data_IF_515334425942
#
_entry.id   IF_515334425942
#
_cell.length_a   1.000
_cell.length_b   1.000
_cell.length_c   1.000
_cell.angle_alpha   90.00
_cell.angle_beta   90.00
_cell.angle_gamma   90.00
#
_symmetry.space_group_name_H-M   'P 1'
#
loop_
_entity.id
_entity.type
_entity.pdbx_description
1 polymer ?
#
# COMPACT_ATOMS: atom_id res chain seq x y z
N UNK A 1 0.25 -8.93 -28.37
CA UNK A 1 0.59 -9.20 -26.68
C UNK A 1 -0.37 -9.02 -25.73
N UNK A 2 0.20 -9.70 -24.48
CA UNK A 2 -1.27 -9.61 -23.60
C UNK A 2 -0.59 -9.40 -22.42
N UNK A 3 -1.54 -8.33 -21.84
CA UNK A 3 -0.96 -7.18 -20.99
C UNK A 3 -1.80 -7.29 -19.18
N UNK A 4 -1.09 -7.56 -18.10
CA UNK A 4 -1.38 -8.03 -17.06
C UNK A 4 -1.23 -6.86 -16.18
N UNK A 5 -1.79 -6.21 -15.15
CA UNK A 5 -1.54 -4.77 -14.17
C UNK A 5 -1.18 -6.12 -12.49
N UNK A 6 -0.11 -5.50 -12.10
CA UNK A 6 0.32 -6.02 -11.15
C UNK A 6 0.28 -5.09 -9.99
N UNK A 7 -0.55 -4.75 -8.93
CA UNK A 7 0.04 -3.51 -8.25
C UNK A 7 0.46 -4.06 -6.60
N UNK A 8 1.59 -3.58 -6.28
CA UNK A 8 1.83 -3.88 -4.97
C UNK A 8 1.31 -3.47 -3.66
N UNK A 9 1.62 -4.43 -2.63
CA UNK A 9 0.62 -3.14 -1.26
C UNK A 9 1.56 -2.61 -0.67
N UNK A 10 1.55 -2.11 0.59
CA UNK A 10 2.12 -1.51 1.55
C UNK A 10 3.52 -2.43 2.42
N UNK A 11 4.64 -1.20 1.93
CA UNK A 11 5.69 -2.59 3.16
C UNK A 11 6.62 -1.86 2.27
N UNK A 12 7.22 -1.66 1.06
CA UNK A 12 8.50 -0.93 0.09
C UNK A 12 8.22 0.36 0.25
N UNK A 13 7.58 1.10 0.88
CA UNK A 13 7.53 2.50 0.55
C UNK A 13 8.65 3.36 1.10
N UNK A 14 9.19 4.27 0.37
CA UNK A 14 10.31 4.89 0.85
C UNK A 14 10.45 6.51 0.25
N UNK A 15 11.23 7.44 0.40
CA UNK A 15 11.52 8.46 0.02
C UNK A 15 11.65 8.95 -1.36
N UNK A 16 11.57 7.84 -1.98
CA UNK A 16 12.07 7.90 -3.81
C UNK A 16 10.18 8.40 -4.22
N UNK A 17 9.25 7.67 -3.16
CA UNK A 17 8.03 7.50 -3.58
C UNK A 17 7.50 8.37 -3.64
N UNK A 18 7.43 9.19 -2.42
CA UNK A 18 7.23 10.46 -2.00
C UNK A 18 7.81 11.61 -3.20
N UNK A 19 8.96 11.61 -3.22
CA UNK A 19 9.50 12.49 -4.56
C UNK A 19 8.69 12.68 -6.31
N UNK A 20 8.60 11.10 -5.69
CA UNK A 20 8.06 10.70 -7.44
C UNK A 20 6.86 11.18 -7.64
N UNK A 21 5.58 11.19 -6.35
CA UNK A 21 4.33 11.70 -6.24
C UNK A 21 4.50 13.35 -6.81
N UNK A 22 5.47 13.79 -6.05
CA UNK A 22 5.63 15.50 -5.62
C UNK A 22 6.21 15.72 -7.03
N UNK A 23 6.57 14.75 -8.03
CA UNK A 23 7.67 15.32 -9.28
C UNK A 23 6.55 15.14 -10.50
N UNK A 24 5.84 13.94 -10.31
CA UNK A 24 4.66 13.68 -11.46
C UNK A 24 3.47 14.55 -11.45
N UNK A 25 3.68 15.77 -11.08
CA UNK A 25 2.31 16.65 -11.06
C UNK A 25 2.18 17.57 -12.76
N UNK A 26 2.33 16.77 -13.81
CA UNK A 26 2.58 17.39 -15.15
C UNK A 26 1.15 17.24 -15.21
N UNK A 27 0.06 18.69 -15.73
CA UNK A 27 -0.72 18.07 -15.92
C UNK A 27 -2.08 18.25 -14.95
N UNK A 28 -3.46 18.60 -14.73
CA UNK A 28 -4.63 18.08 -14.50
C UNK A 28 -4.86 17.30 -13.28
N UNK A 29 -4.55 16.09 -14.11
CA UNK A 29 -4.88 14.47 -13.40
C UNK A 29 -3.75 14.30 -12.25
N UNK A 30 -2.29 14.79 -12.41
CA UNK A 30 -1.40 14.84 -11.47
C UNK A 30 -1.79 15.80 -10.56
N UNK A 31 -1.95 17.10 -10.87
CA UNK A 31 -2.33 17.88 -9.65
C UNK A 31 -3.41 17.69 -9.07
N UNK A 32 -4.53 17.27 -9.46
CA UNK A 32 -5.73 16.50 -8.88
C UNK A 32 -5.54 15.33 -7.81
N UNK A 33 -4.72 14.71 -7.94
CA UNK A 33 -4.14 13.49 -6.93
C UNK A 33 -2.87 13.82 -6.39
N UNK A 34 -2.33 14.75 -6.37
CA UNK A 34 -1.63 15.51 -5.49
C UNK A 34 -2.07 16.20 -4.41
N UNK A 35 -3.23 17.05 -4.69
CA UNK A 35 -4.23 18.07 -3.58
C UNK A 35 -4.75 16.93 -2.87
N UNK A 36 -5.24 15.86 -3.57
CA UNK A 36 -5.73 14.63 -2.49
C UNK A 36 -5.32 13.57 -1.32
N UNK A 37 -3.71 13.49 -1.65
CA UNK A 37 -3.01 13.55 -0.84
C UNK A 37 -1.97 13.92 0.33
N UNK A 38 -2.74 13.43 1.33
CA UNK A 38 -2.32 14.28 2.88
C UNK A 38 -1.48 14.45 3.00
N UNK A 39 -0.93 15.99 3.56
CA UNK A 39 0.27 16.14 3.63
C UNK A 39 1.62 16.91 2.67
N UNK A 40 1.05 16.03 1.36
CA UNK A 40 2.04 16.32 0.75
C UNK A 40 1.93 17.58 -0.41
N UNK A 41 0.78 18.10 -0.15
CA UNK A 41 0.57 19.71 -1.17
C UNK A 41 1.51 20.44 -0.89
N UNK A 42 2.31 20.68 0.48
CA UNK A 42 3.61 21.39 0.61
C UNK A 42 4.73 20.95 -0.38
N UNK A 43 4.96 21.98 -1.78
CA UNK A 43 5.72 21.59 -2.32
C UNK A 43 7.29 21.11 -1.86
N UNK A 44 7.39 21.41 -0.48
CA UNK A 44 8.98 21.19 0.39
C UNK A 44 8.50 20.68 1.56
N UNK A 45 7.80 19.81 1.74
CA UNK A 45 7.00 18.85 2.78
C UNK A 45 8.03 17.44 2.67
N UNK A 46 8.38 17.87 3.77
CA UNK A 46 9.88 16.64 3.85
C UNK A 46 9.12 15.78 5.14
N UNK A 47 8.93 14.56 4.49
CA UNK A 47 8.53 13.25 5.39
C UNK A 47 9.90 12.64 5.98
N UNK A 48 9.87 12.16 6.99
CA UNK A 48 10.81 11.11 7.43
C UNK A 48 9.87 9.79 7.48
N UNK A 49 11.44 8.84 7.33
CA UNK A 49 11.38 7.65 7.08
C UNK A 49 9.85 6.61 8.07
N UNK A 50 10.05 7.19 9.33
CA UNK A 50 9.12 6.84 10.71
C UNK A 50 7.65 7.64 10.10
N UNK A 51 7.49 8.58 9.83
CA UNK A 51 6.09 9.33 9.41
C UNK A 51 5.64 8.34 7.79
N UNK A 52 6.14 7.96 7.19
CA UNK A 52 6.15 7.38 5.82
C UNK A 52 5.94 5.64 6.07
N UNK A 53 6.08 5.25 7.62
CA UNK A 53 5.67 4.29 7.98
C UNK A 53 3.65 4.08 8.04
N UNK A 54 3.75 5.12 8.67
CA UNK A 54 2.15 4.67 8.90
C UNK A 54 1.10 4.88 8.14
N UNK A 55 0.42 4.01 7.91
CA UNK A 55 -0.94 3.99 7.12
C UNK A 55 -1.34 5.19 6.83
N UNK A 56 -1.93 5.99 7.72
CA UNK A 56 -2.18 7.26 7.05
C UNK A 56 -1.50 8.08 6.26
N UNK A 57 -0.28 7.80 6.00
CA UNK A 57 0.37 8.14 5.00
C UNK A 57 1.19 7.43 3.73
N UNK A 58 1.32 5.60 4.67
CA UNK A 58 1.82 5.20 3.09
C UNK A 58 0.42 4.65 2.19
N UNK A 59 -0.69 4.30 2.54
CA UNK A 59 -1.82 3.81 1.57
C UNK A 59 -1.82 5.12 1.04
N UNK A 60 -2.85 6.63 1.18
CA UNK A 60 -3.25 7.01 -0.08
C UNK A 60 -1.85 7.65 -0.48
N UNK A 61 0.21 7.54 -0.14
CA UNK A 61 1.27 7.94 -1.14
C UNK A 61 1.34 6.68 -2.19
N UNK A 62 1.19 5.57 -1.83
CA UNK A 62 1.35 3.97 -2.43
C UNK A 62 0.70 4.52 -3.94
N UNK A 63 -0.72 4.27 -3.50
CA UNK A 63 -1.92 4.45 -4.19
C UNK A 63 -1.64 5.77 -5.40
N UNK A 64 -1.48 6.58 -4.69
CA UNK A 64 -1.27 8.22 -5.52
C UNK A 64 -0.49 7.26 -6.74
N UNK A 65 1.42 7.57 -6.57
CA UNK A 65 2.43 7.06 -7.18
C UNK A 65 1.87 5.63 -7.97
N UNK A 66 1.22 4.70 -8.03
CA UNK A 66 1.03 3.44 -8.86
C UNK A 66 -0.44 4.41 -9.94
N UNK A 67 -1.13 5.25 -9.28
CA UNK A 67 -2.25 6.08 -10.04
C UNK A 67 -1.38 6.72 -11.43
N UNK A 68 -0.25 7.59 -10.74
CA UNK A 68 0.45 8.62 -11.95
C UNK A 68 1.22 7.83 -12.79
N UNK A 69 1.79 7.05 -12.42
CA UNK A 69 1.96 5.59 -12.93
C UNK A 69 1.34 5.25 -14.24
N UNK A 70 0.47 4.58 -13.56
CA UNK A 70 -0.52 3.88 -14.80
C UNK A 70 -1.04 5.17 -15.72
N UNK A 71 -1.62 6.17 -15.10
CA UNK A 71 -1.78 7.34 -15.79
C UNK A 71 -1.10 7.79 -17.19
N UNK A 72 0.44 7.74 -16.45
CA UNK A 72 1.41 7.97 -17.33
C UNK A 72 1.71 7.07 -18.93
N UNK A 73 1.38 5.71 -17.72
CA UNK A 73 2.03 4.30 -18.94
C UNK A 73 0.27 3.81 -19.91
N UNK A 74 -0.43 4.19 -19.72
CA UNK A 74 -1.56 3.75 -20.21
C UNK A 74 -1.91 3.82 -21.61
N UNK A 75 -1.60 5.14 -21.98
CA UNK A 75 -1.43 5.69 -23.57
C UNK A 75 -0.73 5.10 -24.69
N UNK A 76 0.68 4.48 -23.66
CA UNK A 76 1.23 3.57 -24.58
C UNK A 76 1.45 2.12 -24.70
N UNK A 77 0.65 2.02 -23.59
CA UNK A 77 0.08 0.45 -23.33
C UNK A 77 -1.10 0.01 -24.04
N UNK A 78 -1.28 -1.44 -24.68
CA UNK A 78 -2.17 -2.12 -25.37
C UNK A 78 -3.48 -2.27 -23.40
N UNK A 79 -4.37 -2.44 -24.13
CA UNK A 79 -5.23 -2.73 -22.86
C UNK A 79 -5.22 -3.32 -22.15
N UNK A 80 -5.32 -4.00 -21.13
CA UNK A 80 -4.99 -4.74 -20.19
C UNK A 80 -5.51 -5.67 -20.18
N UNK A 81 -5.53 -7.25 -20.31
CA UNK A 81 -6.39 -8.08 -19.86
C UNK A 81 -6.81 -8.78 -18.69
N UNK A 82 -6.31 -8.18 -17.70
CA UNK A 82 -6.65 -8.14 -15.82
C UNK A 82 -5.66 -7.40 -15.38
N UNK A 83 -6.17 -6.73 -13.88
CA UNK A 83 -5.71 -6.12 -13.16
C UNK A 83 -5.33 -7.35 -11.84
N UNK A 84 -4.64 -7.44 -10.93
CA UNK A 84 -4.14 -8.10 -9.56
C UNK A 84 -3.71 -7.04 -8.52
N UNK A 85 -4.14 -7.05 -7.29
CA UNK A 85 -3.50 -6.21 -6.44
C UNK A 85 -3.01 -7.22 -5.05
N UNK A 86 -2.15 -6.58 -4.45
CA UNK A 86 -2.11 -7.24 -2.94
C UNK A 86 -2.17 -6.29 -1.83
N UNK A 87 -3.12 -6.58 -0.82
CA UNK A 87 -3.74 -5.83 0.51
C UNK A 87 -4.30 -4.06 -0.35
N UNK A 88 -3.22 -3.14 -0.43
CA UNK A 88 -3.41 -2.21 -1.04
C UNK A 88 -3.86 -1.58 -2.24
N UNK A 89 -2.47 -2.59 -2.89
CA UNK A 89 -2.73 -3.29 -4.22
C UNK A 89 -4.24 -3.01 -4.76
N UNK A 90 -4.94 -3.91 -4.42
CA UNK A 90 -6.34 -4.44 -4.75
C UNK A 90 -7.01 -3.28 -5.06
N UNK A 91 -6.89 -2.20 -4.53
CA UNK A 91 -7.39 -0.57 -4.43
C UNK A 91 -6.75 0.01 -5.97
N UNK A 92 -5.66 0.08 -6.42
CA UNK A 92 -5.05 -0.03 -7.59
C UNK A 92 -5.87 -0.61 -8.63
N UNK A 93 -5.71 -1.66 -8.39
CA UNK A 93 -6.20 -2.64 -9.50
C UNK A 93 -7.86 -2.37 -10.11
N UNK A 94 -8.72 -2.07 -8.65
CA UNK A 94 -10.14 -1.26 -8.95
C UNK A 94 -9.82 -0.14 -9.68
N UNK A 95 -8.96 0.59 -9.26
CA UNK A 95 -8.96 2.21 -9.74
C UNK A 95 -8.60 2.08 -11.62
N UNK A 96 -7.89 1.15 -11.65
CA UNK A 96 -7.49 0.82 -12.83
C UNK A 96 -8.07 0.27 -14.03
N UNK A 97 -8.70 -0.30 -13.54
CA UNK A 97 -9.80 -0.94 -13.85
C UNK A 97 -11.49 -0.51 -14.25
N UNK A 98 -11.66 1.10 -13.69
CA UNK A 98 -12.09 1.82 -13.96
C UNK A 98 -13.56 1.73 -12.78
N UNK A 99 -13.39 0.68 -12.05
CA UNK A 99 -14.61 0.47 -10.40
C UNK A 99 -14.48 2.06 -9.77
N UNK A 100 -13.79 3.16 -9.92
CA UNK A 100 -13.53 4.65 -8.87
C UNK A 100 -12.43 5.51 -9.38
N UNK A 101 -12.78 6.42 -9.58
CA UNK A 101 -11.62 7.49 -10.09
C UNK A 101 -10.47 7.60 -9.33
N UNK A 102 -9.15 7.94 -9.58
CA UNK A 102 -7.58 8.37 -8.67
C UNK A 102 -7.95 9.17 -7.44
N UNK A 103 -9.34 10.24 -8.08
CA UNK A 103 -8.99 11.16 -6.23
C UNK A 103 -9.89 10.66 -5.43
N UNK A 104 -11.09 9.74 -5.66
CA UNK A 104 -11.67 9.03 -5.05
C UNK A 104 -11.11 7.69 -4.18
N UNK A 105 -10.28 7.22 -4.94
CA UNK A 105 -9.31 6.07 -4.68
C UNK A 105 -8.02 6.71 -3.70
N UNK A 106 -7.85 7.88 -3.81
CA UNK A 106 -6.54 8.24 -2.69
C UNK A 106 -7.82 8.67 -1.34
N UNK A 107 -8.94 9.04 -1.54
CA UNK A 107 -9.90 9.43 -0.43
C UNK A 107 -9.85 8.07 0.49
N UNK A 108 -10.66 6.89 -0.22
CA UNK A 108 -10.97 5.67 -0.24
C UNK A 108 -9.51 5.11 0.45
N UNK A 109 -8.42 5.15 0.01
CA UNK A 109 -7.31 4.71 0.66
C UNK A 109 -7.27 5.50 1.92
N UNK A 110 -7.46 6.62 2.01
CA UNK A 110 -7.16 7.15 3.84
C UNK A 110 -8.05 6.71 4.65
N UNK A 111 -9.59 6.65 3.92
CA UNK A 111 -10.41 6.37 4.96
C UNK A 111 -10.02 5.19 5.40
N UNK A 112 -9.76 3.74 4.50
CA UNK A 112 -9.30 2.57 4.75
C UNK A 112 -8.09 2.19 6.07
N UNK A 113 -7.05 3.55 5.44
CA UNK A 113 -5.77 4.05 6.84
C UNK A 113 -6.48 4.02 7.89
N UNK A 114 -7.43 5.10 8.20
CA UNK A 114 -8.27 5.29 9.65
C UNK A 114 -8.51 4.60 10.34
N UNK A 115 -9.48 3.31 9.36
CA UNK A 115 -10.23 2.14 9.86
C UNK A 115 -9.28 0.93 10.24
N UNK A 116 -8.23 0.81 9.95
CA UNK A 116 -7.41 0.00 10.12
C UNK A 116 -6.00 0.75 11.17
N UNK A 117 -6.11 1.76 11.73
CA UNK A 117 -5.55 2.13 12.66
C UNK A 117 -6.19 2.70 13.64
N UNK A 118 -8.04 2.62 13.50
CA UNK A 118 -8.85 2.92 14.36
C UNK A 118 -9.02 1.26 15.35
N UNK A 119 -8.93 0.02 14.30
CA UNK A 119 -9.39 -1.51 14.66
C UNK A 119 -8.49 -1.86 16.27
N UNK A 120 -7.30 -1.18 16.14
CA UNK A 120 -6.20 -1.92 17.09
C UNK A 120 -6.32 -0.58 18.02
N UNK A 121 -6.01 -1.09 19.72
CA UNK A 121 -5.42 -0.49 20.43
C UNK A 121 -3.89 -0.50 21.28
N UNK A 122 -3.47 0.27 20.95
CA UNK A 122 -1.66 0.13 21.27
C UNK A 122 -0.66 0.25 20.26
N UNK A 123 0.37 -0.38 20.38
CA UNK A 123 1.22 -0.80 19.36
C UNK A 123 1.36 -2.23 18.61
N UNK A 124 0.38 -2.24 17.25
CA UNK A 124 0.58 -3.47 16.47
C UNK A 124 1.98 -3.70 15.79
N UNK A 125 2.50 -4.55 15.21
CA UNK A 125 3.23 -4.95 14.07
C UNK A 125 2.77 -6.35 13.18
N UNK A 126 3.34 -5.80 11.72
CA UNK A 126 3.83 -7.75 11.32
C UNK A 126 4.74 -8.16 11.23
N UNK A 127 5.23 -9.38 10.84
CA UNK A 127 6.56 -9.82 10.69
C UNK A 127 6.36 -10.73 9.46
N UNK A 128 6.85 -10.51 8.40
CA UNK A 128 7.28 -11.45 7.01
C UNK A 128 8.51 -13.08 7.73
N UNK A 129 7.90 -14.23 7.24
CA UNK A 129 8.47 -15.05 7.91
C UNK A 129 8.26 -16.17 6.81
N UNK A 130 9.87 -16.62 6.65
CA UNK A 130 10.49 -17.17 5.53
C UNK A 130 11.15 -18.40 6.00
N UNK A 131 10.57 -19.34 4.96
CA UNK A 131 11.47 -20.49 5.26
C UNK A 131 11.07 -21.69 5.93
N UNK A 132 10.26 -21.03 7.22
CA UNK A 132 9.83 -22.04 8.03
C UNK A 132 8.33 -22.46 7.66
N UNK A 133 8.04 -23.78 8.11
CA UNK A 133 6.39 -24.75 8.37
C UNK A 133 5.08 -23.89 8.66
N UNK A 134 4.40 -23.90 8.18
CA UNK A 134 3.16 -23.10 8.83
C UNK A 134 2.68 -23.49 10.20
N UNK A 135 3.12 -24.74 10.33
CA UNK A 135 2.38 -25.15 11.40
C UNK A 135 3.33 -24.98 12.71
N UNK A 136 4.36 -25.11 12.60
CA UNK A 136 5.50 -24.08 13.42
C UNK A 136 5.08 -22.74 13.87
N UNK A 137 5.30 -21.79 12.36
CA UNK A 137 5.09 -20.30 12.58
C UNK A 137 3.79 -19.99 13.14
N UNK A 138 2.25 -21.10 13.45
CA UNK A 138 1.49 -20.56 13.71
C UNK A 138 1.42 -21.17 15.30
N UNK A 139 2.04 -22.20 16.15
CA UNK A 139 2.34 -22.19 17.23
C UNK A 139 3.24 -21.22 17.78
N UNK A 140 4.37 -20.54 17.29
CA UNK A 140 5.44 -19.71 17.74
C UNK A 140 4.94 -18.33 17.87
N UNK A 141 3.92 -18.36 16.85
CA UNK A 141 2.93 -16.61 17.25
C UNK A 141 2.00 -17.40 17.84
N UNK A 142 1.27 -18.14 18.01
CA UNK A 142 0.22 -18.35 19.55
C UNK A 142 0.83 -18.02 20.89
N UNK A 143 2.41 -18.50 20.52
CA UNK A 143 3.13 -18.27 22.06
C UNK A 143 3.34 -17.34 22.33
N UNK A 144 3.50 -16.02 21.68
CA UNK A 144 3.69 -14.78 21.53
C UNK A 144 2.61 -13.92 21.28
N UNK A 145 1.88 -14.58 21.50
CA UNK A 145 0.38 -13.35 21.37
C UNK A 145 0.26 -13.02 20.05
N UNK A 146 0.64 -13.82 19.12
CA UNK A 146 -0.26 -13.08 17.37
C UNK A 146 -0.50 -14.22 16.73
N UNK A 147 -0.93 -13.85 15.51
CA UNK A 147 -1.74 -14.45 14.95
C UNK A 147 -0.78 -14.72 13.61
N UNK A 148 -1.24 -15.22 12.69
CA UNK A 148 -1.02 -15.68 11.17
C UNK A 148 -2.02 -15.01 10.56
N UNK A 149 -1.61 -13.85 10.23
CA UNK A 149 -2.80 -12.89 8.92
C UNK A 149 -2.65 -13.02 7.80
N UNK A 150 -1.53 -13.42 7.09
CA UNK A 150 -1.29 -13.53 5.32
C UNK A 150 -0.92 -15.07 5.52
N UNK A 151 -1.24 -15.85 4.72
CA UNK A 151 -0.37 -16.59 3.94
C UNK A 151 -0.14 -16.72 2.48
N UNK A 152 1.08 -16.15 2.63
CA UNK A 152 1.61 -15.65 0.92
C UNK A 152 1.29 -17.35 -0.05
N UNK A 153 3.01 -17.90 0.84
CA UNK A 153 2.90 -19.76 0.13
C UNK A 153 3.20 -20.53 1.39
N UNK A 154 3.30 -21.62 1.21
CA UNK A 154 3.44 -22.70 1.84
C UNK A 154 4.59 -22.36 2.67
N UNK A 155 5.49 -21.60 3.10
CA UNK A 155 6.67 -21.15 3.55
C UNK A 155 7.42 -19.38 3.42
N UNK A 156 5.73 -18.97 3.43
CA UNK A 156 5.88 -17.10 3.20
C UNK A 156 4.65 -16.92 3.85
N UNK A 157 5.06 -16.83 5.18
CA UNK A 157 3.75 -16.23 5.69
C UNK A 157 3.46 -14.62 6.60
N UNK A 158 2.89 -13.83 6.75
CA UNK A 158 3.13 -12.53 7.67
C UNK A 158 2.15 -13.08 8.89
N UNK A 159 2.76 -12.66 10.46
CA UNK A 159 2.28 -12.72 11.49
C UNK A 159 2.09 -11.44 11.87
N UNK A 160 1.44 -11.02 12.59
CA UNK A 160 0.75 -9.82 13.11
C UNK A 160 0.48 -10.40 15.18
N UNK A 161 0.43 -8.86 15.42
CA UNK A 161 0.14 -8.70 16.45
C UNK A 161 0.50 -7.81 17.40
N UNK A 162 0.35 -7.76 18.72
CA UNK A 162 1.16 -7.04 19.82
C UNK A 162 2.59 -6.46 19.27
N UNK A 163 3.20 -5.37 19.45
CA UNK A 163 4.85 -4.97 18.55
C UNK A 163 5.96 -6.28 19.92
N UNK A 164 5.42 -6.17 20.95
CA UNK A 164 6.04 -6.62 22.08
C UNK A 164 6.48 -8.32 22.13
N UNK A 165 5.23 -8.71 21.09
CA UNK A 165 5.40 -10.45 20.61
C UNK A 165 5.90 -10.42 19.53
N UNK A 166 6.30 -9.20 18.91
CA UNK A 166 7.81 -9.37 17.49
C UNK A 166 8.79 -8.82 17.79
N UNK A 167 9.58 -8.34 18.85
CA UNK A 167 10.31 -8.34 19.29
C UNK A 167 10.83 -9.01 20.19
#
# INVERSE_FOLDING_TARGET
MRLALLFSGQGGQNLAHWQQVQAGIDGEFGQAILQAVPGIAERNSTVNPEKLAKNKIAQPLIFAQQMLLWGSLQKHLPRPICAAGYSLGEMAACCAAGAFGAVEGVALCTERAAEMDGAVSGEYGMLAVLGLDEALVARLAEEAGLAVAIRNAPRHLVIAGPRAGIM
#
